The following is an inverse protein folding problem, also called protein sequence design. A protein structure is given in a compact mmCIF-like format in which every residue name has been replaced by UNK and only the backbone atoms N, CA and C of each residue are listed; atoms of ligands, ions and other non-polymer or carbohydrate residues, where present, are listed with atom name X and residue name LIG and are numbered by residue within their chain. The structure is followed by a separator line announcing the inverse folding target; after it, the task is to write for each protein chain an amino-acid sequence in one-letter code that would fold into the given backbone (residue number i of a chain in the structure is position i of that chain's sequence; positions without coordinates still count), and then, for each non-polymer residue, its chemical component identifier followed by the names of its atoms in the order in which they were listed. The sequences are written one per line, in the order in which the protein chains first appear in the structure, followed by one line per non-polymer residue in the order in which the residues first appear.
data_IF_103693406709
#
_entry.id   IF_103693406709
#
_cell.length_a   1.000
_cell.length_b   1.000
_cell.length_c   1.000
_cell.angle_alpha   90.00
_cell.angle_beta   90.00
_cell.angle_gamma   90.00
#
_symmetry.space_group_name_H-M   'P 1'
#
loop_
_entity.id
_entity.type
_entity.pdbx_description
1 polymer ?
#
# COMPACT_ATOMS: atom_id res chain seq x y z
N UNK A 1 -12.22 4.75 10.78
CA UNK A 1 -12.42 6.48 9.57
C UNK A 1 -13.53 6.81 9.70
N UNK A 2 -13.38 8.18 9.27
CA UNK A 2 -14.37 9.34 9.25
C UNK A 2 -15.76 8.73 8.36
N UNK A 3 -16.82 8.87 8.65
CA UNK A 3 -18.17 8.16 8.10
C UNK A 3 -18.06 8.65 6.32
N UNK A 4 -17.52 9.71 6.19
CA UNK A 4 -17.52 10.86 4.97
C UNK A 4 -16.76 10.12 4.23
N UNK A 5 -15.76 9.79 4.51
CA UNK A 5 -14.64 9.14 3.74
C UNK A 5 -15.04 7.63 3.55
N UNK A 6 -15.66 7.04 4.33
CA UNK A 6 -16.26 5.64 4.01
C UNK A 6 -17.40 5.80 3.02
N UNK A 7 -18.02 6.64 2.86
CA UNK A 7 -19.22 6.77 2.19
C UNK A 7 -18.53 7.07 0.68
N UNK A 8 -17.55 8.04 0.48
CA UNK A 8 -16.66 8.71 -0.46
C UNK A 8 -15.95 7.17 -1.07
N UNK A 9 -15.22 6.75 -0.75
CA UNK A 9 -14.15 5.01 -1.27
C UNK A 9 -15.65 4.24 -1.19
N UNK A 10 -16.89 4.14 -0.99
CA UNK A 10 -17.81 3.22 -1.66
C UNK A 10 -18.54 4.03 -3.13
N UNK A 11 -18.68 4.97 -2.96
CA UNK A 11 -19.12 6.42 -3.84
C UNK A 11 -18.51 5.98 -5.33
N UNK A 12 -16.91 5.85 -5.03
CA UNK A 12 -15.71 5.74 -5.94
C UNK A 12 -15.88 4.54 -6.60
N UNK A 13 -16.05 3.13 -5.88
CA UNK A 13 -16.26 1.81 -5.97
C UNK A 13 -17.33 1.88 -7.04
N UNK A 14 -18.64 1.78 -6.51
CA UNK A 14 -19.61 1.90 -7.31
C UNK A 14 -20.05 3.09 -8.95
N UNK A 15 -18.98 4.19 -8.91
CA UNK A 15 -19.10 4.80 -9.94
C UNK A 15 -18.53 4.16 -11.09
N UNK A 16 -17.41 3.53 -10.87
CA UNK A 16 -16.81 2.53 -11.45
C UNK A 16 -17.09 1.71 -11.71
N UNK A 17 -18.18 1.10 -10.86
CA UNK A 17 -18.67 -0.34 -11.90
C UNK A 17 -17.96 -1.40 -10.89
N UNK A 18 -17.26 -0.62 -10.00
CA UNK A 18 -16.55 -2.58 -9.40
C UNK A 18 -17.16 -2.78 -8.20
N UNK A 19 -18.43 -2.25 -7.89
CA UNK A 19 -18.92 -2.87 -7.11
C UNK A 19 -20.49 -2.49 -6.77
N UNK A 20 -20.82 -3.74 -6.75
CA UNK A 20 -22.88 -3.63 -6.99
C UNK A 20 -23.23 -4.12 -6.02
N UNK A 21 -24.20 -3.88 -5.79
CA UNK A 21 -25.16 -4.71 -4.35
C UNK A 21 -25.37 -6.00 -5.39
N UNK A 22 -25.90 -6.59 -4.65
CA UNK A 22 -26.21 -8.58 -4.32
C UNK A 22 -27.59 -8.67 -3.75
N UNK A 23 -28.18 -9.95 -4.15
CA UNK A 23 -29.28 -9.83 -3.38
C UNK A 23 -29.47 -9.88 -2.29
N UNK A 24 -28.63 -10.39 -1.83
CA UNK A 24 -27.54 -10.95 -0.05
C UNK A 24 -27.20 -9.66 0.76
N UNK A 25 -26.35 -8.75 -0.25
CA UNK A 25 -25.80 -7.75 0.48
C UNK A 25 -25.34 -6.76 -0.54
N UNK A 26 -25.90 -5.47 0.25
CA UNK A 26 -25.22 -4.13 -0.18
C UNK A 26 -23.68 -3.73 -0.62
N UNK A 27 -23.47 -2.72 -1.38
CA UNK A 27 -22.21 -2.46 -1.76
C UNK A 27 -21.61 -1.48 -0.07
N UNK A 28 -22.23 -1.38 1.02
CA UNK A 28 -22.36 -0.95 1.66
C UNK A 28 -21.26 -1.57 3.07
N UNK A 29 -22.45 -2.65 3.04
CA UNK A 29 -21.90 -3.87 3.80
C UNK A 29 -20.90 -4.56 3.24
N UNK A 30 -20.54 -4.94 1.98
CA UNK A 30 -19.68 -5.59 1.30
C UNK A 30 -18.19 -4.99 1.93
N UNK A 31 -18.32 -3.73 1.69
CA UNK A 31 -17.15 -2.66 2.31
C UNK A 31 -16.88 -2.92 3.57
N UNK A 32 -17.50 -2.64 4.21
CA UNK A 32 -17.79 -2.27 5.55
C UNK A 32 -17.07 -4.11 6.08
N UNK A 33 -17.42 -4.94 5.56
CA UNK A 33 -16.46 -6.27 6.08
C UNK A 33 -15.29 -5.99 5.56
N UNK A 34 -14.74 -5.80 4.66
CA UNK A 34 -13.32 -5.49 4.12
C UNK A 34 -12.75 -4.55 4.74
N UNK A 35 -13.23 -3.57 5.30
CA UNK A 35 -12.67 -2.45 6.20
C UNK A 35 -12.68 -2.94 7.49
N UNK A 36 -13.65 -3.90 7.86
CA UNK A 36 -13.48 -4.33 9.27
C UNK A 36 -12.25 -5.27 9.43
N UNK A 37 -12.22 -6.09 8.66
CA UNK A 37 -11.21 -6.70 8.49
C UNK A 37 -10.16 -6.46 8.36
N UNK A 38 -9.93 -5.80 7.31
CA UNK A 38 -8.10 -4.75 7.42
C UNK A 38 -8.00 -4.44 8.29
N UNK A 39 -8.88 -3.33 9.21
CA UNK A 39 -8.42 -2.73 10.14
C UNK A 39 -8.32 -2.99 11.77
N UNK A 40 -9.40 -4.48 12.24
CA UNK A 40 -8.81 -5.15 12.77
C UNK A 40 -7.77 -6.44 12.97
N UNK A 41 -7.50 -6.43 12.00
CA UNK A 41 -6.70 -8.31 11.52
C UNK A 41 -7.80 -9.41 11.70
N UNK A 42 -8.67 -9.37 11.67
CA UNK A 42 -9.77 -10.16 12.63
C UNK A 42 -9.89 -11.58 11.34
N UNK A 43 -10.42 -12.70 12.33
CA UNK A 43 -10.72 -13.60 11.49
C UNK A 43 -11.67 -14.04 10.35
N UNK A 44 -12.40 -14.66 9.50
CA UNK A 44 -13.39 -14.74 9.39
C UNK A 44 -14.36 -15.38 9.87
N UNK A 45 -14.16 -16.05 11.14
CA UNK A 45 -15.31 -16.23 11.92
C UNK A 45 -15.99 -15.43 12.43
N UNK A 46 -14.87 -14.37 13.04
CA UNK A 46 -15.36 -13.11 13.70
C UNK A 46 -15.89 -12.35 13.31
N UNK A 47 -15.90 -11.68 11.77
CA UNK A 47 -16.36 -11.21 10.59
C UNK A 47 -18.10 -11.62 10.26
N UNK A 48 -18.12 -13.38 10.82
CA UNK A 48 -18.74 -14.15 10.21
C UNK A 48 -19.90 -13.89 11.60
N UNK A 49 -19.59 -13.75 12.48
CA UNK A 49 -20.16 -13.69 13.77
C UNK A 49 -21.25 -12.20 13.72
N UNK A 50 -20.22 -11.29 13.19
CA UNK A 50 -20.41 -9.83 13.57
C UNK A 50 -21.54 -9.53 12.28
N UNK A 51 -21.33 -9.64 10.97
CA UNK A 51 -21.98 -9.36 9.98
C UNK A 51 -23.04 -10.58 9.69
N UNK A 52 -23.47 -11.62 10.70
CA UNK A 52 -24.52 -12.47 10.32
C UNK A 52 -24.31 -13.31 9.09
N UNK A 53 -23.10 -13.38 8.55
CA UNK A 53 -23.50 -13.90 7.32
C UNK A 53 -22.49 -15.02 7.73
N UNK A 54 -22.58 -16.72 6.29
CA UNK A 54 -21.56 -17.57 6.47
C UNK A 54 -20.18 -16.89 5.89
N UNK A 55 -19.75 -17.87 6.24
CA UNK A 55 -18.11 -17.87 6.19
C UNK A 55 -17.45 -17.68 4.66
N UNK A 56 -18.18 -18.17 4.09
CA UNK A 56 -18.24 -18.33 2.36
C UNK A 56 -18.25 -17.10 1.81
N UNK A 57 -19.74 -16.27 2.30
CA UNK A 57 -20.17 -15.29 1.60
C UNK A 57 -19.24 -14.04 2.22
N UNK A 58 -18.33 -13.86 3.32
CA UNK A 58 -17.30 -13.03 4.06
C UNK A 58 -16.11 -13.30 3.28
N UNK A 59 -15.75 -14.48 2.77
CA UNK A 59 -14.91 -14.85 1.93
C UNK A 59 -14.64 -14.27 0.40
N UNK A 60 -16.31 -14.45 0.21
CA UNK A 60 -16.54 -14.31 -1.88
C UNK A 60 -15.76 -12.55 -1.50
N UNK A 61 -16.83 -11.97 -0.59
CA UNK A 61 -17.11 -10.56 -0.99
C UNK A 61 -16.26 -9.82 -0.43
N UNK A 62 -15.38 -9.99 0.96
CA UNK A 62 -13.73 -9.58 0.85
C UNK A 62 -13.09 -9.66 -0.01
N UNK A 63 -13.02 -10.81 -0.91
CA UNK A 63 -12.14 -10.72 -2.40
C UNK A 63 -12.54 -10.01 -3.64
N UNK A 64 -13.78 -9.61 -3.34
CA UNK A 64 -14.65 -8.90 -4.58
C UNK A 64 -14.40 -7.91 -3.93
N UNK A 65 -14.27 -7.12 -3.30
CA UNK A 65 -14.03 -5.94 -2.54
C UNK A 65 -12.69 -5.86 -2.94
N UNK A 66 -11.70 -6.58 -2.30
CA UNK A 66 -10.43 -6.63 -2.72
C UNK A 66 -9.41 -6.54 -4.24
N UNK A 67 -10.59 -7.17 -5.22
CA UNK A 67 -9.95 -6.94 -6.57
C UNK A 67 -10.66 -5.66 -6.98
N UNK A 68 -11.60 -5.33 -6.23
CA UNK A 68 -11.84 -3.37 -6.77
C UNK A 68 -10.86 -2.71 -6.33
N UNK A 69 -10.82 -2.60 -5.23
CA UNK A 69 -9.32 -1.90 -4.33
C UNK A 69 -8.11 -1.93 -5.67
N UNK A 70 -7.79 -3.07 -5.44
CA UNK A 70 -6.31 -3.27 -6.48
C UNK A 70 -6.46 -2.64 -7.66
N UNK A 71 -7.72 -2.95 -8.19
CA UNK A 71 -7.62 -2.12 -9.42
C UNK A 71 -7.70 -0.87 -9.73
N UNK A 72 -8.12 -0.18 -8.54
CA UNK A 72 -7.74 1.09 -8.72
C UNK A 72 -6.18 1.52 -8.47
N UNK A 73 -5.09 0.57 -8.33
CA UNK A 73 -3.75 0.99 -8.22
C UNK A 73 -3.39 1.60 -9.31
N UNK A 74 -3.58 1.49 -10.65
CA UNK A 74 -3.05 2.37 -11.42
C UNK A 74 -3.74 3.66 -11.78
N UNK A 75 -4.64 3.93 -11.09
CA UNK A 75 -5.04 5.45 -11.07
C UNK A 75 -4.30 5.98 -9.80
N UNK A 76 -4.73 5.86 -9.01
CA UNK A 76 -3.81 6.27 -7.61
C UNK A 76 -2.69 5.78 -7.55
N UNK A 77 -1.54 4.83 -7.73
CA UNK A 77 -0.14 4.91 -7.89
C UNK A 77 0.35 5.46 -9.13
N UNK A 78 0.90 6.58 -8.71
CA UNK A 78 1.45 7.23 -9.79
C UNK A 78 2.72 7.75 -9.47
N UNK A 79 3.78 7.92 -10.20
CA UNK A 79 4.90 8.30 -10.50
C UNK A 79 5.10 9.24 -10.34
N UNK A 80 6.18 10.11 -9.55
CA UNK A 80 6.00 11.78 -10.44
C UNK A 80 5.84 12.11 -11.77
N UNK A 81 5.75 12.97 -12.17
CA UNK A 81 5.90 13.71 -13.47
C UNK A 81 7.18 15.02 -13.69
N UNK A 82 7.35 15.23 -14.76
CA UNK A 82 8.44 15.96 -14.95
C UNK A 82 8.68 17.24 -14.07
N UNK A 83 7.90 17.95 -13.90
CA UNK A 83 6.96 19.26 -13.67
C UNK A 83 6.72 18.97 -12.00
N UNK A 84 6.87 18.44 -11.20
CA UNK A 84 6.75 18.60 -9.99
C UNK A 84 7.61 19.59 -9.14
N UNK A 85 6.68 20.36 -9.04
CA UNK A 85 7.18 21.92 -7.82
C UNK A 85 7.69 21.46 -6.54
N UNK A 86 8.61 22.19 -6.09
CA UNK A 86 8.95 21.94 -4.59
C UNK A 86 8.03 21.91 -3.95
N UNK A 87 7.90 20.58 -3.04
CA UNK A 87 7.06 20.26 -2.19
C UNK A 87 7.21 21.45 -1.05
N UNK A 88 5.76 22.18 -0.60
CA UNK A 88 6.06 23.23 0.29
C UNK A 88 6.53 22.92 1.90
N UNK A 89 6.81 22.25 2.49
CA UNK A 89 7.26 21.23 3.77
C UNK A 89 8.71 21.56 3.51
N UNK A 90 9.43 21.46 1.96
CA UNK A 90 10.81 21.62 2.07
C UNK A 90 11.16 23.21 1.83
N UNK A 91 10.38 23.29 0.53
CA UNK A 91 10.53 25.20 -0.22
C UNK A 91 10.29 25.93 1.77
N UNK A 92 9.81 25.71 2.73
CA UNK A 92 10.12 27.00 3.40
C UNK A 92 10.56 26.49 4.97
N UNK A 93 11.50 25.44 4.50
CA UNK A 93 12.14 24.96 5.75
C UNK A 93 13.47 25.39 5.35
N UNK A 94 14.13 26.05 6.17
CA UNK A 94 15.59 26.45 5.58
C UNK A 94 16.55 25.81 6.00
N UNK A 95 16.04 23.92 6.87
CA UNK A 95 17.09 23.30 6.77
C UNK A 95 17.24 22.35 5.56
N UNK A 96 16.59 22.04 5.33
CA UNK A 96 16.42 21.20 3.68
C UNK A 96 16.06 21.89 2.56
N UNK A 97 15.52 23.27 2.43
CA UNK A 97 15.83 23.92 1.07
C UNK A 97 17.10 24.77 1.29
N UNK A 98 18.21 24.78 0.56
CA UNK A 98 18.36 24.32 -0.91
C UNK A 98 18.40 22.91 -1.27
N UNK A 99 18.83 22.10 0.04
CA UNK A 99 19.63 20.38 -0.32
C UNK A 99 18.59 19.10 -0.97
N UNK A 100 17.09 19.65 -0.71
CA UNK A 100 16.47 18.32 -0.91
C UNK A 100 15.24 19.20 -1.45
N UNK A 101 15.42 20.55 -2.58
CA UNK A 101 14.56 21.20 -3.22
C UNK A 101 14.22 19.99 -4.28
N UNK A 102 14.81 19.11 -4.82
CA UNK A 102 14.37 18.11 -5.69
C UNK A 102 14.13 16.61 -5.26
N UNK A 103 14.29 16.52 -3.94
CA UNK A 103 13.48 15.10 -3.26
C UNK A 103 11.79 15.42 -3.46
N UNK A 104 11.16 14.73 -4.12
CA UNK A 104 9.74 14.12 -4.56
C UNK A 104 8.84 13.50 -3.13
N UNK A 105 9.86 12.67 -2.60
CA UNK A 105 9.32 11.56 -1.34
C UNK A 105 10.91 11.08 -1.14
N UNK A 106 10.21 9.56 -0.18
CA UNK A 106 10.90 8.87 0.02
C UNK A 106 10.52 7.46 -0.20
N UNK A 107 11.51 6.48 -0.66
CA UNK A 107 11.14 5.03 -0.54
C UNK A 107 12.30 4.10 0.00
N UNK A 108 11.59 2.90 1.14
CA UNK A 108 11.87 2.19 1.70
C UNK A 108 11.84 0.37 2.05
N UNK A 109 11.77 -0.48 2.09
CA UNK A 109 11.72 -1.63 2.52
C UNK A 109 10.91 -1.69 3.80
N UNK A 110 10.22 -2.60 3.53
CA UNK A 110 9.15 -2.89 4.46
C UNK A 110 9.29 -4.90 4.41
N UNK A 111 8.60 -4.66 5.56
CA UNK A 111 8.40 -6.49 6.19
C UNK A 111 6.90 -6.16 6.76
N UNK A 112 6.60 -7.07 5.66
CA UNK A 112 5.26 -7.35 5.76
C UNK A 112 4.80 -8.73 6.47
N UNK A 113 4.26 -9.42 7.35
CA UNK A 113 3.75 -10.81 7.89
C UNK A 113 3.34 -11.63 6.86
N UNK A 114 3.41 -13.00 6.43
CA UNK A 114 3.63 -13.65 5.21
C UNK A 114 3.28 -15.20 5.79
N UNK A 115 1.88 -15.37 5.49
CA UNK A 115 1.60 -16.97 5.15
C UNK A 115 1.93 -17.86 4.13
N UNK A 116 3.01 -18.31 4.13
CA UNK A 116 3.53 -19.73 3.01
C UNK A 116 3.88 -21.30 3.67
N UNK A 117 3.71 -21.68 2.49
CA UNK A 117 3.98 -23.53 2.60
C UNK A 117 5.98 -23.73 3.62
N UNK A 118 5.68 -24.55 4.30
CA UNK A 118 6.48 -24.80 5.18
C UNK A 118 7.67 -25.01 4.58
N UNK A 119 7.60 -25.62 3.21
CA UNK A 119 9.19 -25.82 2.15
C UNK A 119 9.79 -24.39 1.95
N UNK A 120 8.42 -22.94 1.99
CA UNK A 120 9.36 -21.98 1.18
C UNK A 120 9.56 -20.82 2.41
N UNK A 121 9.38 -21.09 3.99
CA UNK A 121 9.67 -20.60 5.09
C UNK A 121 11.09 -19.94 4.85
N UNK A 122 12.10 -20.95 4.70
CA UNK A 122 13.41 -20.25 5.07
C UNK A 122 13.66 -18.93 3.88
N UNK A 123 13.25 -18.88 2.86
CA UNK A 123 13.56 -18.03 2.13
C UNK A 123 12.29 -16.66 2.43
N UNK A 124 11.09 -17.03 2.93
CA UNK A 124 10.61 -15.81 3.76
C UNK A 124 10.79 -15.49 5.01
N UNK A 125 12.32 -15.97 5.77
CA UNK A 125 12.37 -15.28 7.11
C UNK A 125 13.68 -14.20 6.73
N UNK A 126 13.13 -13.46 7.50
CA UNK A 126 13.62 -12.45 7.68
C UNK A 126 14.98 -12.36 8.59
N UNK A 127 15.66 -11.08 8.81
CA UNK A 127 17.21 -10.95 9.52
C UNK A 127 16.81 -10.67 11.62
N UNK A 128 15.46 -10.68 11.22
CA UNK A 128 14.77 -10.41 12.99
C UNK A 128 13.70 -12.17 12.76
N UNK A 129 14.17 -13.58 11.94
CA UNK A 129 13.90 -14.46 12.60
C UNK A 129 11.85 -14.70 12.26
N UNK A 130 11.65 -13.98 11.66
CA UNK A 130 10.17 -14.51 11.29
C UNK A 130 9.94 -14.54 10.08
N UNK A 131 8.50 -14.69 9.58
CA UNK A 131 8.47 -15.21 8.44
C UNK A 131 7.34 -13.87 7.49
N UNK A 132 8.01 -13.03 6.52
CA UNK A 132 7.62 -12.11 6.39
C UNK A 132 7.51 -11.89 4.33
N UNK A 133 7.22 -10.98 3.61
CA UNK A 133 7.38 -10.29 2.94
C UNK A 133 8.21 -9.39 2.85
N UNK A 134 9.21 -8.84 1.63
CA UNK A 134 9.85 -7.68 1.48
C UNK A 134 8.60 -6.79 0.82
N UNK A 135 8.71 -5.51 0.75
CA UNK A 135 7.63 -4.56 0.28
C UNK A 135 8.16 -3.52 -0.04
N UNK A 136 8.80 -2.79 -0.82
CA UNK A 136 9.72 -1.74 -1.84
C UNK A 136 8.39 -0.65 -1.70
N UNK A 137 8.34 0.09 -0.99
CA UNK A 137 7.12 1.71 -1.20
C UNK A 137 8.04 3.00 -1.16
N UNK A 138 7.54 3.67 -2.57
CA UNK A 138 7.91 5.20 -2.33
C UNK A 138 6.39 5.59 -2.12
N UNK A 139 6.94 6.77 -1.53
CA UNK A 139 6.03 7.53 -0.91
C UNK A 139 6.10 9.03 -0.92
N UNK A 140 5.07 9.92 -1.42
CA UNK A 140 5.23 11.57 -1.57
C UNK A 140 5.31 12.13 -0.44
N UNK A 141 5.60 13.74 -0.46
CA UNK A 141 5.36 14.28 1.10
C UNK A 141 4.20 14.55 1.47
N UNK A 142 3.13 14.12 0.53
CA UNK A 142 1.54 14.03 1.21
C UNK A 142 1.34 12.32 1.80
N UNK A 143 2.25 11.70 2.31
CA UNK A 143 1.68 10.32 2.05
C UNK A 143 1.53 8.97 1.57
N UNK A 144 1.31 9.65 0.18
CA UNK A 144 0.82 9.37 -1.04
C UNK A 144 1.78 8.11 -1.74
N UNK A 145 1.23 6.76 -1.79
CA UNK A 145 2.18 5.71 -2.69
C UNK A 145 2.24 5.90 -4.06
N UNK A 146 3.44 6.55 -4.65
CA UNK A 146 3.91 6.65 -6.03
C UNK A 146 4.32 5.40 -6.47
N UNK A 147 5.02 4.30 -6.03
CA UNK A 147 5.21 2.79 -6.45
C UNK A 147 5.09 2.13 -5.19
N UNK A 148 5.09 0.95 -5.34
CA UNK A 148 5.16 -0.10 -4.77
C UNK A 148 5.19 -1.55 -5.29
N UNK A 149 6.38 -1.89 -5.38
CA UNK A 149 6.81 -3.66 -5.20
C UNK A 149 6.76 -4.60 -4.03
N UNK A 150 5.57 -5.72 -4.63
CA UNK A 150 5.18 -6.73 -3.54
C UNK A 150 5.80 -7.95 -3.96
N UNK A 151 5.71 -9.19 -3.06
CA UNK A 151 5.93 -10.38 -3.39
C UNK A 151 7.61 -10.53 -2.88
N UNK A 152 8.53 -10.20 -2.49
CA UNK A 152 9.49 -10.49 -2.44
C UNK A 152 9.72 -10.98 -0.89
N UNK A 153 10.81 -11.78 -1.32
CA UNK A 153 11.39 -13.15 0.23
C UNK A 153 11.26 -11.88 1.30
N UNK A 154 11.50 -12.41 2.28
CA UNK A 154 11.19 -11.82 3.20
C UNK A 154 13.37 -12.11 3.49
N UNK A 155 13.76 -12.30 2.96
CA UNK A 155 15.40 -12.71 3.56
C UNK A 155 15.58 -12.08 2.19
N UNK A 156 15.30 -11.34 1.05
CA UNK A 156 15.88 -9.94 0.24
C UNK A 156 16.28 -8.97 0.81
N UNK A 157 17.15 -8.49 0.59
CA UNK A 157 17.87 -7.35 0.91
C UNK A 157 17.17 -6.22 0.26
N UNK A 158 16.96 -5.00 0.73
CA UNK A 158 16.86 -4.07 0.18
C UNK A 158 16.99 -3.67 -0.92
N UNK A 159 17.85 -3.32 -0.73
CA UNK A 159 18.93 -3.01 -2.44
C UNK A 159 18.45 -4.06 -3.52
N UNK A 160 18.21 -5.19 -3.45
CA UNK A 160 17.91 -6.08 -4.30
C UNK A 160 16.18 -6.15 -4.69
N UNK A 161 15.49 -5.45 -3.98
CA UNK A 161 14.27 -5.64 -4.37
C UNK A 161 14.50 -4.15 -5.01
N UNK A 162 15.13 -2.86 -4.75
CA UNK A 162 15.23 -1.77 -5.21
C UNK A 162 15.89 -2.18 -6.62
N UNK A 163 17.05 -2.54 -7.03
CA UNK A 163 17.31 -2.97 -7.94
C UNK A 163 16.82 -3.53 -9.06
N UNK A 164 15.86 -4.19 -8.92
CA UNK A 164 14.65 -4.84 -10.09
C UNK A 164 13.73 -4.09 -9.87
N UNK A 165 13.44 -3.25 -9.14
CA UNK A 165 12.37 -2.01 -9.23
C UNK A 165 12.52 -0.79 -10.56
N UNK A 166 14.19 -0.34 -10.46
CA UNK A 166 15.09 0.16 -11.20
C UNK A 166 15.19 -0.42 -12.80
N UNK A 167 14.94 -2.29 -12.72
CA UNK A 167 16.09 -2.46 -13.91
C UNK A 167 14.40 -3.33 -15.01
N UNK A 168 12.99 -3.74 -13.99
CA UNK A 168 12.47 -4.23 -14.56
C UNK A 168 11.08 -4.26 -13.85
N UNK A 169 10.58 -3.64 -12.65
CA UNK A 169 9.85 -3.72 -11.82
C UNK A 169 9.06 -2.12 -12.19
N UNK A 170 9.41 -1.34 -13.28
CA UNK A 170 9.01 -0.18 -13.74
C UNK A 170 8.54 1.20 -13.20
N UNK A 171 9.81 1.06 -11.67
CA UNK A 171 10.30 2.69 -11.07
C UNK A 171 10.67 3.32 -11.68
N UNK A 172 10.16 3.96 -12.84
CA UNK A 172 11.14 5.53 -12.85
C UNK A 172 11.37 6.48 -12.56
N UNK A 173 12.18 7.38 -12.29
CA UNK A 173 12.07 9.04 -11.50
C UNK A 173 12.73 9.76 -12.77
N UNK A 174 11.90 10.46 -13.09
CA UNK A 174 12.71 11.88 -14.48
C UNK A 174 13.75 12.46 -13.58
N UNK A 175 14.51 12.54 -14.61
CA UNK A 175 15.97 13.58 -14.39
C UNK A 175 15.93 14.32 -13.75
N UNK A 176 16.67 14.76 -12.42
CA UNK A 176 16.58 16.00 -11.69
C UNK A 176 15.86 16.03 -10.40
N UNK A 177 14.92 14.86 -10.20
CA UNK A 177 14.25 14.35 -9.03
C UNK A 177 14.83 13.29 -8.28
N UNK A 178 14.38 13.02 -7.33
CA UNK A 178 14.75 11.70 -6.67
C UNK A 178 13.87 11.40 -5.46
N UNK A 179 14.18 9.97 -4.99
CA UNK A 179 13.53 9.71 -3.42
C UNK A 179 14.04 9.88 -2.59
N UNK A 180 14.27 9.68 -1.23
CA UNK A 180 15.14 9.57 -0.45
C UNK A 180 15.09 8.25 -0.05
N UNK A 181 16.32 7.53 -0.08
CA UNK A 181 16.12 6.10 0.74
C UNK A 181 16.18 6.49 2.58
N UNK A 182 15.39 6.40 3.27
CA UNK A 182 15.26 6.95 4.82
C UNK A 182 16.04 5.67 5.28
N UNK A 183 17.27 5.75 5.20
CA UNK A 183 18.00 4.79 6.60
C UNK A 183 17.97 5.52 7.81
N UNK A 184 17.66 4.76 8.81
CA UNK A 184 17.46 4.80 9.89
C UNK A 184 17.67 5.73 10.98
N UNK A 185 18.47 7.45 10.13
CA UNK A 185 18.82 8.44 10.85
C UNK A 185 17.69 9.62 10.23
N UNK A 186 17.03 9.12 9.66
CA UNK A 186 16.07 10.42 8.99
C UNK A 186 14.67 10.21 9.60
N UNK A 187 14.12 9.27 10.62
CA UNK A 187 12.88 9.43 10.57
C UNK A 187 12.55 10.97 11.06
N UNK A 188 12.94 11.90 11.22
CA UNK A 188 12.37 13.25 11.33
C UNK A 188 12.31 13.95 10.53
N UNK A 189 12.16 13.60 8.94
CA UNK A 189 12.05 14.20 8.04
C UNK A 189 10.76 14.20 7.64
N UNK A 190 9.69 13.67 8.21
CA UNK A 190 8.00 13.58 8.38
C UNK A 190 7.06 13.94 9.90
#
# INVERSE_FOLDING_TARGET
MAPRLFLKLRDVLINKGLMKDTTNLTCTEQLAIFLHALGHGVSNRVLSERFHHSGETISRHFNAVLKAVVSLKREYINLPQNDVQVHPHVRHNKIFYPYFKNAVGAIDGTHIPALVRKNKATRYRNRKGWISQNVMAACSFDLQFQYVAVGWEGSTADMRVLRWALESGGFSVPEGIFFQHIFNQFINLW
#
